data_IF_604091610436
#
_entry.id   IF_604091610436
#
_cell.length_a   1.000
_cell.length_b   1.000
_cell.length_c   1.000
_cell.angle_alpha   90.00
_cell.angle_beta   90.00
_cell.angle_gamma   90.00
#
_symmetry.space_group_name_H-M   'P 1'
#
loop_
_entity.id
_entity.type
_entity.pdbx_description
1 polymer ?
#
# COMPACT_ATOMS: atom_id res chain seq x y z
N UNK A 1 -21.51 -11.23 -4.50
CA UNK A 1 -20.05 -10.69 -4.72
C UNK A 1 -19.05 -11.31 -3.75
N UNK A 2 -18.07 -12.14 -4.60
CA UNK A 2 -17.12 -13.05 -3.69
C UNK A 2 -16.06 -11.70 -3.26
N UNK A 3 -15.11 -11.80 -2.33
CA UNK A 3 -13.99 -10.75 -1.89
C UNK A 3 -13.36 -11.44 -1.26
N UNK A 4 -11.98 -10.65 -1.32
CA UNK A 4 -10.75 -11.45 -0.52
C UNK A 4 -9.61 -10.27 -0.87
N UNK A 5 -9.27 -10.08 0.81
CA UNK A 5 -8.29 -9.47 1.16
C UNK A 5 -6.86 -9.79 1.00
N UNK A 6 -6.10 -9.41 0.19
CA UNK A 6 -4.80 -9.56 0.05
C UNK A 6 -3.69 -8.59 0.62
N UNK A 7 -2.41 -8.70 1.46
CA UNK A 7 -1.58 -8.01 1.90
C UNK A 7 -0.23 -8.33 2.33
N UNK A 8 0.64 -7.18 1.00
CA UNK A 8 1.74 -7.19 1.01
C UNK A 8 2.63 -6.17 1.96
N UNK A 9 3.23 -6.86 3.14
CA UNK A 9 4.12 -6.16 4.33
C UNK A 9 5.58 -6.56 4.59
N UNK A 10 6.44 -5.74 4.27
CA UNK A 10 8.00 -6.56 4.97
C UNK A 10 7.89 -5.85 6.42
N UNK A 11 7.22 -4.79 7.10
CA UNK A 11 7.26 -4.79 8.55
C UNK A 11 6.00 -4.33 9.64
N UNK A 12 5.24 -4.92 8.86
CA UNK A 12 4.19 -5.11 9.73
C UNK A 12 3.04 -4.20 9.78
N UNK A 13 2.84 -2.98 9.34
CA UNK A 13 2.26 -1.65 9.34
C UNK A 13 0.82 -1.80 8.29
N UNK A 14 1.29 -2.09 7.14
CA UNK A 14 0.19 -2.56 5.67
C UNK A 14 -0.47 -4.12 6.58
N UNK A 15 0.53 -4.80 7.44
CA UNK A 15 -0.42 -6.05 7.89
C UNK A 15 -1.61 -5.82 8.98
N UNK A 16 -1.19 -4.65 9.70
CA UNK A 16 -2.01 -4.39 10.39
C UNK A 16 -3.58 -3.75 10.21
N UNK A 17 -3.64 -2.94 9.28
CA UNK A 17 -4.47 -2.43 8.52
C UNK A 17 -4.59 -3.40 7.70
N UNK A 18 -4.62 -4.36 7.03
CA UNK A 18 -5.31 -5.16 6.07
C UNK A 18 -6.24 -6.23 7.13
N UNK A 19 -5.72 -6.88 8.58
CA UNK A 19 -5.93 -7.83 9.56
C UNK A 19 -7.02 -6.97 10.37
N UNK A 20 -6.87 -5.34 10.39
CA UNK A 20 -8.57 -4.85 11.03
C UNK A 20 -9.43 -4.73 10.46
N UNK A 21 -9.10 -4.33 8.63
CA UNK A 21 -9.77 -4.38 7.86
C UNK A 21 -10.67 -5.07 7.75
N UNK A 22 -10.07 -6.83 7.90
CA UNK A 22 -10.50 -7.83 7.86
C UNK A 22 -11.61 -8.35 8.53
N UNK A 23 -11.11 -7.78 9.92
CA UNK A 23 -12.13 -7.94 11.24
C UNK A 23 -13.43 -6.88 11.43
N UNK A 24 -13.01 -5.81 10.55
CA UNK A 24 -14.39 -5.09 10.38
C UNK A 24 -15.49 -5.97 9.76
N UNK A 25 -15.00 -6.05 8.16
CA UNK A 25 -15.57 -6.74 6.81
C UNK A 25 -15.87 -7.78 7.01
N UNK A 26 -15.41 -8.68 7.66
CA UNK A 26 -15.87 -10.14 7.83
C UNK A 26 -15.13 -10.58 6.80
N UNK A 27 -14.36 -9.55 5.68
CA UNK A 27 -13.83 -10.35 4.35
C UNK A 27 -12.69 -11.30 5.03
N UNK A 28 -12.27 -12.10 4.08
CA UNK A 28 -11.14 -13.00 4.32
C UNK A 28 -9.72 -12.52 4.02
N UNK A 29 -8.96 -13.21 3.92
CA UNK A 29 -7.31 -12.09 4.64
C UNK A 29 -6.65 -13.49 4.34
N UNK A 30 -5.42 -13.14 3.28
CA UNK A 30 -4.40 -13.75 2.75
C UNK A 30 -3.05 -13.07 2.60
N UNK A 31 -1.92 -13.38 2.89
CA UNK A 31 -0.55 -12.61 2.54
C UNK A 31 -0.31 -13.05 1.05
N UNK A 32 0.22 -11.89 0.12
CA UNK A 32 0.19 -12.01 -1.03
C UNK A 32 1.51 -13.33 -1.48
N UNK A 33 1.92 -13.90 -0.86
CA UNK A 33 3.04 -14.83 -0.84
C UNK A 33 1.96 -16.38 -1.01
N UNK A 34 1.04 -16.08 -0.50
CA UNK A 34 -0.50 -17.34 -0.40
C UNK A 34 -1.09 -17.36 -1.35
N UNK A 35 -0.95 -16.63 -2.09
CA UNK A 35 -1.92 -16.61 -4.07
C UNK A 35 -1.57 -17.76 -4.65
N UNK A 36 -2.54 -18.30 -4.72
CA UNK A 36 -2.75 -19.17 -5.63
C UNK A 36 -3.65 -18.71 -6.67
N UNK A 37 -5.03 -18.73 -7.09
CA UNK A 37 -5.50 -18.30 -8.09
C UNK A 37 -6.86 -17.15 -7.44
N UNK A 38 -6.99 -16.84 -8.23
CA UNK A 38 -8.03 -14.88 -7.59
C UNK A 38 -9.16 -15.72 -8.83
N UNK A 39 -9.55 -16.29 -9.89
CA UNK A 39 -10.43 -16.03 -10.61
C UNK A 39 -11.85 -16.22 -9.72
N UNK A 40 -11.91 -17.07 -8.82
CA UNK A 40 -13.36 -17.00 -7.95
C UNK A 40 -13.78 -15.92 -7.41
N UNK A 41 -12.71 -14.42 -7.39
CA UNK A 41 -13.14 -13.64 -6.39
C UNK A 41 -13.52 -12.19 -7.97
N UNK A 42 -14.43 -11.74 -7.30
CA UNK A 42 -15.50 -10.70 -7.89
C UNK A 42 -14.60 -9.22 -7.67
N UNK A 43 -14.01 -9.15 -6.67
CA UNK A 43 -13.53 -7.55 -5.80
C UNK A 43 -11.98 -8.62 -5.21
N UNK A 44 -10.92 -7.85 -5.42
CA UNK A 44 -9.74 -8.19 -4.69
C UNK A 44 -9.69 -6.34 -4.16
N UNK A 45 -9.23 -6.49 -2.60
CA UNK A 45 -8.60 -5.65 -1.84
C UNK A 45 -7.15 -5.47 -1.24
N UNK A 46 -6.38 -4.88 -2.60
CA UNK A 46 -4.66 -5.55 -2.03
C UNK A 46 -3.89 -4.31 -1.21
N UNK A 47 -3.70 -4.48 -0.18
CA UNK A 47 -2.82 -3.66 0.89
C UNK A 47 -1.52 -3.93 0.68
N UNK A 48 -0.80 -2.84 -0.12
CA UNK A 48 0.35 -3.17 -0.34
C UNK A 48 1.48 -1.60 0.55
N UNK A 49 2.59 -2.27 1.06
CA UNK A 49 3.39 -1.44 1.41
C UNK A 49 4.04 -0.99 0.59
N UNK A 50 4.27 0.54 0.31
CA UNK A 50 5.61 1.29 -0.24
C UNK A 50 7.24 0.98 0.11
N UNK A 51 7.65 0.73 -0.93
CA UNK A 51 8.79 0.27 -0.83
C UNK A 51 9.83 0.68 -1.90
N UNK A 52 10.98 0.43 -2.29
CA UNK A 52 12.01 0.56 -3.62
C UNK A 52 11.51 0.37 -4.79
N UNK A 53 10.76 -1.09 -4.74
CA UNK A 53 10.46 -1.62 -5.75
C UNK A 53 8.95 -1.47 -5.91
N UNK A 54 8.47 -0.54 -5.33
CA UNK A 54 7.19 -0.07 -5.63
C UNK A 54 5.60 -0.74 -4.98
N UNK A 55 4.52 -1.31 -4.99
CA UNK A 55 3.62 -1.75 -4.01
C UNK A 55 3.66 -3.24 -3.73
N UNK A 56 4.18 -3.54 -2.17
CA UNK A 56 5.00 -5.12 -2.22
C UNK A 56 3.45 -5.48 -2.79
N UNK A 57 3.47 -6.91 -3.41
CA UNK A 57 2.56 -7.77 -3.87
C UNK A 57 2.32 -7.44 -5.28
N UNK A 58 1.88 -6.58 -5.33
CA UNK A 58 0.98 -6.15 -6.24
C UNK A 58 0.77 -6.79 -7.62
N UNK A 59 1.95 -6.55 -8.12
CA UNK A 59 2.27 -7.50 -9.45
C UNK A 59 1.77 -8.47 -9.13
N UNK A 60 1.86 -9.56 -8.23
CA UNK A 60 1.89 -10.99 -7.97
C UNK A 60 -0.12 -11.15 -7.96
N UNK A 61 -0.39 -10.14 -7.72
CA UNK A 61 -2.23 -9.97 -7.24
C UNK A 61 -3.01 -9.50 -8.92
N UNK A 62 -2.40 -8.97 -9.37
CA UNK A 62 -2.55 -8.51 -10.95
C UNK A 62 -2.17 -9.46 -11.65
N UNK A 63 -1.50 -10.17 -11.20
CA UNK A 63 -1.28 -11.33 -12.25
C UNK A 63 -2.40 -12.66 -12.60
N UNK A 64 -2.52 -12.57 -11.15
CA UNK A 64 -3.79 -13.55 -10.74
C UNK A 64 -5.13 -13.25 -11.14
N UNK A 65 -5.60 -12.37 -11.13
CA UNK A 65 -6.99 -11.36 -11.37
C UNK A 65 -7.61 -12.21 -12.59
N UNK A 66 -8.78 -12.29 -12.80
CA UNK A 66 -9.22 -12.77 -14.16
C UNK A 66 -9.54 -11.11 -14.85
N UNK A 67 -10.21 -11.28 -15.78
CA UNK A 67 -10.25 -9.75 -16.65
C UNK A 67 -10.78 -8.84 -16.27
N UNK A 68 -12.69 -9.70 -15.58
CA UNK A 68 -13.38 -8.13 -14.75
C UNK A 68 -13.46 -8.57 -13.92
N UNK A 69 -12.38 -9.03 -12.83
CA UNK A 69 -11.97 -8.22 -11.31
C UNK A 69 -12.20 -6.98 -11.09
N UNK A 70 -12.78 -6.87 -10.11
CA UNK A 70 -12.85 -5.73 -9.72
C UNK A 70 -11.75 -5.36 -8.71
N UNK A 71 -10.77 -4.06 -8.71
CA UNK A 71 -9.45 -4.18 -7.87
C UNK A 71 -9.73 -2.77 -6.86
N UNK A 72 -9.72 -2.68 -5.44
CA UNK A 72 -8.87 -2.14 -4.56
C UNK A 72 -7.35 -1.69 -4.46
N UNK A 73 -6.68 -0.61 -4.57
CA UNK A 73 -5.21 -0.61 -4.50
C UNK A 73 -5.18 0.20 -3.33
N UNK A 74 -4.72 -0.10 -1.75
CA UNK A 74 -4.46 0.35 -1.11
C UNK A 74 -2.96 0.24 -0.75
N UNK A 75 -2.75 1.55 -1.04
CA UNK A 75 -0.70 2.04 -0.36
C UNK A 75 -1.12 2.49 1.25
N UNK A 76 -0.12 1.99 1.70
CA UNK A 76 1.09 2.64 2.78
C UNK A 76 2.32 2.83 2.83
N UNK A 77 2.60 3.98 3.20
CA UNK A 77 3.77 4.75 3.03
C UNK A 77 3.99 5.11 4.32
N UNK A 78 5.44 6.34 4.34
CA UNK A 78 5.79 6.96 5.14
C UNK A 78 5.38 8.10 5.23
N UNK A 79 5.60 8.63 4.11
CA UNK A 79 4.89 9.85 3.29
C UNK A 79 3.96 10.75 3.62
N UNK A 80 3.74 11.92 3.96
CA UNK A 80 2.63 12.36 3.82
C UNK A 80 1.10 12.22 2.70
N UNK A 81 -0.45 11.41 2.80
CA UNK A 81 -0.71 11.17 1.76
C UNK A 81 -1.54 12.06 1.39
N UNK A 82 -1.84 13.31 2.04
CA UNK A 82 -2.18 14.46 1.50
C UNK A 82 -1.58 15.54 0.33
N UNK A 83 -0.06 14.95 0.26
CA UNK A 83 0.85 15.62 -0.45
C UNK A 83 0.33 15.22 -2.17
N UNK A 84 0.39 16.21 -3.00
CA UNK A 84 0.17 16.49 -4.10
C UNK A 84 1.29 14.93 -5.36
N UNK A 85 2.48 15.41 -4.13
CA UNK A 85 3.83 14.86 -5.49
C UNK A 85 3.97 13.97 -5.03
N UNK A 86 3.89 13.28 -3.58
CA UNK A 86 4.11 11.71 -3.18
C UNK A 86 2.43 10.90 -4.13
N UNK A 87 1.34 11.40 -4.02
CA UNK A 87 0.31 10.96 -4.51
C UNK A 87 0.80 10.59 -6.09
N UNK A 88 1.10 11.67 -6.93
CA UNK A 88 1.37 11.37 -8.28
C UNK A 88 2.76 10.40 -8.54
N UNK A 89 3.99 10.39 -7.80
CA UNK A 89 4.98 9.35 -7.53
C UNK A 89 4.44 7.46 -7.04
N UNK A 90 3.18 7.89 -6.25
CA UNK A 90 2.67 6.40 -5.84
C UNK A 90 2.26 6.13 -7.26
N UNK A 91 1.14 7.05 -7.93
CA UNK A 91 0.34 6.89 -8.86
C UNK A 91 1.41 6.15 -10.47
N UNK A 92 2.25 6.80 -10.14
CA UNK A 92 3.30 6.29 -11.34
C UNK A 92 4.03 5.04 -10.79
N UNK A 93 4.39 4.57 -9.91
CA UNK A 93 4.36 3.59 -9.71
C UNK A 93 3.93 2.34 -9.90
N UNK A 94 2.17 2.65 -9.16
CA UNK A 94 1.64 1.87 -9.52
C UNK A 94 1.42 1.70 -10.94
N UNK A 95 1.34 2.42 -11.57
CA UNK A 95 1.45 2.31 -13.30
C UNK A 95 2.29 1.34 -13.97
N UNK A 96 3.43 1.37 -13.29
CA UNK A 96 4.45 0.47 -13.68
C UNK A 96 4.38 -1.06 -13.17
N UNK A 97 3.36 -1.47 -12.44
CA UNK A 97 2.72 -2.94 -12.01
C UNK A 97 1.55 -3.06 -12.16
N UNK A 98 0.57 -2.80 -13.08
CA UNK A 98 -0.64 -2.87 -13.40
C UNK A 98 -0.66 -2.52 -14.88
N UNK A 99 -1.40 -3.10 -15.32
CA UNK A 99 -1.88 -2.92 -16.83
C UNK A 99 -3.09 -1.46 -16.85
N UNK A 100 -3.10 -1.26 -18.21
CA UNK A 100 -3.82 -0.07 -18.27
C UNK A 100 -5.30 -0.39 -17.96
N UNK A 101 -5.49 -1.56 -18.99
CA UNK A 101 -6.89 -1.67 -18.91
C UNK A 101 -7.53 -2.12 -17.66
N UNK A 102 -6.58 -2.47 -16.28
CA UNK A 102 -7.27 -3.40 -15.25
C UNK A 102 -6.95 -1.67 -14.28
N UNK A 103 -5.92 -0.99 -14.40
CA UNK A 103 -5.83 0.19 -13.52
C UNK A 103 -7.25 1.33 -13.98
N UNK A 104 -7.64 1.60 -14.72
CA UNK A 104 -9.24 2.17 -15.67
C UNK A 104 -10.45 1.75 -15.01
N UNK A 105 -10.11 0.33 -13.73
CA UNK A 105 -10.67 -0.04 -12.97
C UNK A 105 -10.97 0.10 -11.84
N UNK A 106 -9.73 0.52 -11.54
CA UNK A 106 -9.07 0.49 -10.34
C UNK A 106 -9.60 1.41 -9.07
N UNK A 107 -10.15 1.10 -7.79
CA UNK A 107 -10.18 2.25 -6.63
C UNK A 107 -8.95 2.20 -6.29
N UNK A 108 -8.41 3.51 -6.08
CA UNK A 108 -6.72 3.72 -5.06
C UNK A 108 -6.93 4.77 -4.17
N UNK A 109 -6.79 3.74 -2.92
CA UNK A 109 -6.28 4.66 -1.73
C UNK A 109 -5.03 4.69 -1.28
N UNK A 110 -4.86 5.80 -0.48
CA UNK A 110 -2.99 5.67 0.34
C UNK A 110 -3.50 5.98 1.82
N UNK A 111 -2.98 5.16 2.71
CA UNK A 111 -2.62 5.43 3.95
C UNK A 111 -1.56 6.11 4.21
N UNK A 112 -0.74 6.36 5.74
CA UNK A 112 0.38 6.56 6.34
C UNK A 112 0.38 5.16 7.42
N UNK A 113 1.77 5.04 7.09
CA UNK A 113 2.26 4.02 8.16
C UNK A 113 3.05 4.86 9.10
N UNK A 114 3.74 3.55 9.70
CA UNK A 114 4.86 3.68 10.63
C UNK A 114 6.26 3.27 10.07
N UNK A 115 7.21 3.48 10.49
CA UNK A 115 8.65 2.55 10.58
C UNK A 115 9.08 2.67 11.97
N UNK A 116 9.53 1.22 11.91
CA UNK A 116 10.76 0.93 13.05
C UNK A 116 12.38 0.69 12.75
N UNK A 117 12.84 1.91 12.78
CA UNK A 117 14.23 1.79 12.53
C UNK A 117 14.96 0.31 13.51
N UNK A 118 14.70 0.43 14.02
CA UNK A 118 15.53 -0.69 15.08
C UNK A 118 15.08 -2.44 14.80
N UNK A 119 13.88 -2.34 14.26
CA UNK A 119 13.24 -3.74 13.40
C UNK A 119 13.71 -3.71 12.23
N UNK A 120 14.20 -2.86 11.38
CA UNK A 120 14.98 -3.09 9.85
C UNK A 120 16.29 -4.03 9.89
N UNK A 121 16.03 -5.19 8.60
CA UNK A 121 17.00 -6.11 8.66
C UNK A 121 17.96 -5.67 8.15
N UNK A 122 19.42 -5.92 8.37
CA UNK A 122 20.68 -5.55 8.06
C UNK A 122 20.86 -4.84 6.63
N UNK A 123 20.16 -5.82 5.54
CA UNK A 123 20.62 -5.01 4.19
C UNK A 123 19.39 -3.87 4.03
N UNK A 124 18.52 -4.11 4.71
CA UNK A 124 17.92 -2.36 4.53
C UNK A 124 17.83 -1.11 5.18
N UNK A 125 18.60 -1.76 6.54
CA UNK A 125 19.28 -0.46 7.66
C UNK A 125 20.44 0.10 6.35
N UNK A 126 21.44 -0.76 6.15
CA UNK A 126 22.58 0.00 5.52
C UNK A 126 22.23 0.70 3.92
N UNK A 127 20.90 -0.10 3.28
CA UNK A 127 20.46 0.84 2.43
C UNK A 127 19.83 2.23 2.72
N UNK A 128 19.31 2.06 3.77
CA UNK A 128 18.25 3.17 4.27
C UNK A 128 19.83 3.69 4.92
N UNK A 129 20.81 3.93 5.49
CA UNK A 129 22.29 5.08 5.21
C UNK A 129 22.60 5.01 4.61
N UNK A 130 22.93 4.68 3.56
CA UNK A 130 23.19 5.39 2.15
C UNK A 130 22.64 6.07 1.68
N UNK A 131 21.32 6.05 1.43
CA UNK A 131 19.96 6.87 0.92
C UNK A 131 20.37 8.45 2.01
N UNK A 132 19.91 7.93 3.35
CA UNK A 132 20.48 9.06 4.90
C UNK A 132 21.37 10.15 3.84
N UNK A 133 22.60 9.65 4.17
CA UNK A 133 23.55 9.97 4.37
C UNK A 133 24.06 10.78 2.44
N UNK A 134 23.07 10.27 1.04
CA UNK A 134 22.75 11.13 0.09
C UNK A 134 22.17 12.28 0.05
N UNK A 135 21.06 11.91 0.63
CA UNK A 135 19.62 12.91 0.57
C UNK A 135 20.01 14.07 1.79
N UNK A 136 20.61 13.79 3.03
CA UNK A 136 20.17 14.82 4.30
C UNK A 136 20.73 16.29 3.95
N UNK A 137 21.74 16.53 2.87
CA UNK A 137 22.23 17.89 2.81
C UNK A 137 21.52 18.37 1.45
N UNK A 138 20.67 18.01 0.61
CA UNK A 138 19.87 18.14 -0.30
C UNK A 138 19.06 19.70 -0.02
N UNK A 139 19.03 20.58 -1.15
CA UNK A 139 18.62 21.90 -0.86
C UNK A 139 17.08 21.15 -0.70
N UNK A 140 15.96 22.24 0.31
CA UNK A 140 14.99 22.10 0.48
C UNK A 140 13.90 21.72 -0.78
N UNK A 141 14.26 22.39 -1.93
CA UNK A 141 13.06 22.37 -3.19
C UNK A 141 13.65 21.02 -3.80
N UNK A 142 14.54 20.20 -3.61
CA UNK A 142 15.32 19.23 -4.46
C UNK A 142 14.65 17.98 -3.27
N UNK A 143 13.97 18.11 -1.94
CA UNK A 143 13.39 17.00 -1.28
C UNK A 143 12.16 16.58 -1.50
N UNK A 144 11.94 15.71 -1.97
CA UNK A 144 10.26 14.87 -1.81
C UNK A 144 9.66 14.86 -0.87
N UNK A 145 8.50 14.76 -1.01
CA UNK A 145 7.85 14.47 0.67
C UNK A 145 8.09 12.75 1.06
N UNK A 146 8.79 12.29 0.23
CA UNK A 146 8.70 11.14 0.46
C UNK A 146 10.54 11.18 1.60
N UNK A 147 11.69 11.74 0.58
CA UNK A 147 12.77 12.27 1.38
C UNK A 147 12.60 12.88 2.51
N UNK A 148 11.81 14.18 2.53
CA UNK A 148 11.32 14.56 3.87
C UNK A 148 11.17 13.59 4.94
N UNK A 149 9.73 13.03 5.10
CA UNK A 149 9.44 11.90 5.87
C UNK A 149 10.50 10.96 6.18
N UNK A 150 11.26 10.34 5.58
CA UNK A 150 12.75 9.48 5.69
C UNK A 150 13.83 10.13 6.26
N UNK A 151 14.06 11.40 6.26
CA UNK A 151 15.17 12.01 7.09
C UNK A 151 14.50 12.32 8.68
N UNK A 152 13.36 13.10 8.30
CA UNK A 152 12.68 13.41 10.02
C UNK A 152 12.64 12.15 10.58
N UNK A 153 12.08 10.96 10.43
CA UNK A 153 12.10 9.82 10.64
C UNK A 153 13.79 9.34 11.13
N UNK A 154 14.46 9.10 10.10
CA UNK A 154 15.61 8.37 10.01
C UNK A 154 16.13 8.42 11.84
N UNK A 155 16.18 6.34 11.78
CA UNK A 155 16.64 6.18 12.91
C UNK A 155 15.90 6.21 14.05
N UNK A 156 14.63 6.39 14.17
CA UNK A 156 13.59 6.43 15.14
C UNK A 156 12.45 5.20 14.91
N UNK A 157 11.67 5.45 15.54
CA UNK A 157 10.20 4.82 15.97
C UNK A 157 9.33 5.72 15.81
N UNK A 158 8.47 5.69 14.58
CA UNK A 158 7.08 6.39 14.76
C UNK A 158 6.03 5.68 14.45
N UNK A 159 5.14 5.48 14.75
CA UNK A 159 3.65 5.09 13.96
C UNK A 159 2.95 6.09 13.50
N UNK A 160 2.02 5.74 12.51
CA UNK A 160 1.14 6.80 12.09
C UNK A 160 -0.06 6.17 11.41
N UNK A 161 -0.55 4.72 12.12
CA UNK A 161 -1.18 3.99 11.65
C UNK A 161 -2.73 4.71 12.20
N UNK A 162 -3.78 4.90 11.28
CA UNK A 162 -5.16 5.74 11.57
C UNK A 162 -6.11 4.94 11.19
N UNK A 163 -6.60 3.43 11.86
CA UNK A 163 -7.88 2.98 11.13
C UNK A 163 -8.73 3.66 10.89
N UNK A 164 -9.02 4.75 11.49
CA UNK A 164 -10.67 5.96 10.67
C UNK A 164 -10.07 5.97 9.04
N UNK A 165 -9.02 6.06 8.97
CA UNK A 165 -8.49 5.92 7.74
C UNK A 165 -9.30 4.90 6.97
N UNK A 166 -9.53 3.85 7.47
CA UNK A 166 -10.38 3.01 6.42
C UNK A 166 -11.65 2.92 6.19
N UNK A 167 -12.56 3.80 6.55
CA UNK A 167 -13.83 4.00 7.09
C UNK A 167 -14.14 4.48 5.36
N UNK A 168 -13.12 5.16 4.50
CA UNK A 168 -13.31 5.46 3.18
C UNK A 168 -12.96 4.38 2.42
N UNK A 169 -12.37 2.86 2.53
CA UNK A 169 -12.36 2.17 1.60
C UNK A 169 -13.97 1.60 2.02
N UNK A 170 -14.32 1.17 3.12
CA UNK A 170 -15.32 0.81 3.97
C UNK A 170 -16.32 1.01 3.09
N UNK A 171 -17.04 2.29 2.46
CA UNK A 171 -17.98 3.04 2.48
C UNK A 171 -18.05 2.52 1.04
N UNK A 172 -16.94 2.99 0.13
CA UNK A 172 -17.05 1.69 -1.37
C UNK A 172 -17.38 0.98 -1.63
N UNK A 173 -16.79 0.08 -0.68
CA UNK A 173 -17.53 -1.79 -0.68
C UNK A 173 -19.14 -2.25 -0.45
N UNK A 174 -19.34 -1.10 0.59
CA UNK A 174 -20.76 -0.87 0.85
C UNK A 174 -21.20 -0.45 -0.28
N UNK A 175 -21.02 0.46 -0.73
CA UNK A 175 -22.34 1.09 -1.88
C UNK A 175 -22.12 0.48 -3.13
N UNK A 176 -20.94 -0.51 -3.55
CA UNK A 176 -20.39 -1.41 -4.27
C UNK A 176 -21.96 -2.73 -4.28
N UNK A 177 -21.63 -2.52 -2.92
CA UNK A 177 -22.47 -4.10 -2.57
C UNK A 177 -24.19 -3.87 -2.85
N UNK A 178 -24.37 -2.24 -3.12
CA UNK A 178 -25.62 -2.08 -3.19
C UNK A 178 -26.18 -2.28 -4.56
N UNK A 179 -25.38 -2.10 -5.24
CA UNK A 179 -25.48 -2.04 -6.99
C UNK A 179 -25.34 -3.65 -7.36
N UNK A 180 -25.22 -4.21 -6.89
CA UNK A 180 -25.25 -6.11 -7.59
C UNK A 180 -25.99 -6.49 -6.64
N UNK A 181 -27.13 -6.46 -6.20
CA UNK A 181 -28.52 -6.79 -6.20
C UNK A 181 -29.50 -6.45 -7.57
#
# INVERSE_FOLDING_TARGET
MKSLIIYGSQYGTTKCYAKKFAEITKIPIISYEDIKDLTNYDLIIHFGGLYAGGVKGLKNTVKALKKDAKIIIVTVGLADVYDQENIDNIRKSINKQVPQNILNNATIFHLRGGIDYKKLNLKHRTMMALLYNKVKHLPENKKTAEIKAMIETYNQKVDFIDYDALNQIIKVINQKSLFAQ
#
